data_IF_854474130460
#
_entry.id   IF_854474130460
#
_cell.length_a   1.000
_cell.length_b   1.000
_cell.length_c   1.000
_cell.angle_alpha   90.00
_cell.angle_beta   90.00
_cell.angle_gamma   90.00
#
_symmetry.space_group_name_H-M   'P 1'
#
loop_
_entity.id
_entity.type
_entity.pdbx_description
1 polymer ?
#
# COMPACT_ATOMS: atom_id res chain seq x y z
N UNK A 1 -34.35 -19.56 -42.44
CA UNK A 1 -34.31 -20.31 -43.63
C UNK A 1 -33.07 -20.33 -43.90
N UNK A 2 -31.58 -20.83 -43.78
CA UNK A 2 -31.63 -22.55 -43.56
C UNK A 2 -30.61 -23.00 -44.32
N UNK A 3 -29.31 -23.54 -43.84
CA UNK A 3 -28.39 -24.56 -44.22
C UNK A 3 -27.08 -23.90 -45.62
N UNK A 4 -26.03 -24.01 -45.60
CA UNK A 4 -25.61 -25.39 -45.05
C UNK A 4 -23.98 -24.74 -44.86
N UNK A 5 -23.10 -25.83 -44.07
CA UNK A 5 -21.72 -25.65 -43.72
C UNK A 5 -21.08 -26.68 -45.07
N UNK A 6 -20.04 -26.65 -45.35
CA UNK A 6 -18.34 -27.30 -45.54
C UNK A 6 -17.39 -26.55 -46.39
N UNK A 7 -16.37 -27.14 -45.04
CA UNK A 7 -15.32 -27.98 -44.52
C UNK A 7 -14.57 -27.92 -46.16
N UNK A 8 -13.17 -27.75 -46.32
CA UNK A 8 -11.95 -27.97 -45.97
C UNK A 8 -10.41 -27.66 -46.27
N UNK A 9 -9.94 -28.14 -45.63
CA UNK A 9 -8.38 -28.00 -45.78
C UNK A 9 -7.74 -28.02 -46.89
N UNK A 10 -6.69 -27.00 -47.41
CA UNK A 10 -5.36 -27.47 -47.87
C UNK A 10 -3.83 -27.64 -47.26
N UNK A 11 -3.74 -28.71 -46.90
CA UNK A 11 -2.40 -29.10 -46.23
C UNK A 11 -1.34 -28.99 -47.63
N UNK A 12 -0.04 -28.37 -47.05
CA UNK A 12 1.71 -28.87 -47.26
C UNK A 12 1.91 -29.07 -49.05
N UNK A 13 2.68 -27.98 -49.33
CA UNK A 13 3.60 -28.33 -49.93
C UNK A 13 4.99 -28.33 -49.20
N UNK A 14 5.52 -29.21 -49.60
CA UNK A 14 6.57 -29.89 -49.19
C UNK A 14 8.21 -29.31 -49.59
N UNK A 15 9.28 -28.91 -49.46
CA UNK A 15 10.74 -29.08 -49.64
C UNK A 15 11.65 -28.80 -48.66
N UNK A 16 11.59 -29.60 -47.35
CA UNK A 16 13.18 -30.15 -47.78
C UNK A 16 14.71 -29.83 -48.37
N UNK A 17 15.66 -29.76 -47.41
CA UNK A 17 16.92 -29.61 -47.49
C UNK A 17 17.76 -28.92 -46.50
N UNK A 18 18.37 -30.28 -45.39
CA UNK A 18 19.79 -29.71 -45.27
C UNK A 18 20.16 -29.80 -43.65
N UNK A 19 20.13 -30.92 -43.15
CA UNK A 19 20.92 -31.11 -41.82
C UNK A 19 22.20 -32.04 -42.49
N UNK A 20 23.29 -31.97 -42.20
CA UNK A 20 23.75 -32.96 -41.55
C UNK A 20 24.29 -32.56 -39.78
N UNK A 21 24.26 -33.83 -39.20
CA UNK A 21 24.29 -34.11 -37.23
C UNK A 21 26.06 -33.83 -37.30
N UNK A 22 26.36 -33.31 -35.98
CA UNK A 22 27.43 -33.95 -35.33
C UNK A 22 26.46 -33.90 -33.82
N UNK A 23 25.75 -34.68 -32.75
CA UNK A 23 26.68 -35.57 -32.11
C UNK A 23 27.76 -34.23 -31.57
N UNK A 24 27.09 -34.44 -30.04
CA UNK A 24 27.87 -34.78 -28.38
C UNK A 24 27.07 -34.28 -27.88
N UNK A 25 26.70 -35.68 -27.49
CA UNK A 25 26.46 -35.61 -25.83
C UNK A 25 27.30 -35.21 -24.89
N UNK A 26 27.32 -34.41 -24.03
CA UNK A 26 28.30 -33.99 -22.69
C UNK A 26 27.37 -33.58 -21.70
N UNK A 27 26.46 -34.59 -20.85
CA UNK A 27 26.26 -34.27 -20.13
C UNK A 27 26.93 -33.86 -18.44
N UNK A 28 27.13 -33.12 -18.08
CA UNK A 28 27.74 -32.61 -16.95
C UNK A 28 26.25 -32.11 -15.63
N UNK A 29 26.36 -33.19 -14.88
CA UNK A 29 25.89 -33.48 -13.55
C UNK A 29 26.49 -32.05 -12.80
N UNK A 30 25.93 -30.96 -12.36
CA UNK A 30 26.45 -30.18 -11.06
C UNK A 30 25.49 -29.89 -10.00
N UNK A 31 24.85 -30.05 -9.44
CA UNK A 31 24.64 -29.73 -7.88
C UNK A 31 23.72 -28.80 -7.93
N UNK A 32 22.66 -29.19 -6.89
CA UNK A 32 21.66 -28.07 -6.37
C UNK A 32 22.81 -27.01 -5.27
N UNK A 33 22.91 -25.81 -6.29
CA UNK A 33 22.35 -24.70 -4.65
C UNK A 33 21.53 -23.86 -4.79
N UNK A 34 20.52 -24.22 -3.73
CA UNK A 34 19.39 -23.46 -3.24
C UNK A 34 20.06 -22.65 -2.17
N UNK A 35 20.70 -21.95 -2.71
CA UNK A 35 20.79 -20.86 -1.50
C UNK A 35 19.68 -19.50 -1.55
N UNK A 36 18.62 -20.15 -0.99
CA UNK A 36 17.48 -19.30 -0.39
C UNK A 36 18.25 -18.22 0.28
N UNK A 37 18.91 -17.38 -0.09
CA UNK A 37 19.23 -16.13 0.83
C UNK A 37 18.00 -15.62 1.38
N UNK A 38 16.76 -16.04 2.14
CA UNK A 38 15.94 -15.44 2.52
C UNK A 38 17.08 -14.40 3.85
N UNK A 39 17.38 -12.98 3.11
CA UNK A 39 18.10 -12.34 3.88
C UNK A 39 17.08 -11.27 4.10
N UNK A 40 16.74 -11.44 5.38
CA UNK A 40 15.23 -10.75 6.21
C UNK A 40 15.56 -9.52 5.74
N UNK A 41 13.73 -9.17 4.71
CA UNK A 41 13.52 -8.01 4.65
C UNK A 41 13.45 -6.99 6.38
N UNK A 42 14.49 -6.68 7.14
CA UNK A 42 14.58 -6.68 8.14
C UNK A 42 15.55 -5.61 8.05
N UNK A 43 15.91 -4.47 7.36
CA UNK A 43 16.75 -3.35 7.43
C UNK A 43 15.80 -1.97 6.88
N UNK A 44 14.99 -1.63 7.60
CA UNK A 44 14.83 -0.48 7.35
C UNK A 44 14.30 0.32 8.93
N UNK A 45 13.41 -0.28 9.68
CA UNK A 45 12.64 -0.31 10.78
C UNK A 45 13.62 0.29 12.24
N UNK A 46 14.84 -0.22 12.29
CA UNK A 46 15.66 -0.55 13.36
C UNK A 46 16.07 0.67 13.70
N UNK A 47 16.45 1.86 12.56
CA UNK A 47 16.81 3.06 12.66
C UNK A 47 15.70 4.45 12.99
N UNK A 48 14.15 3.77 13.22
CA UNK A 48 13.47 4.57 12.97
C UNK A 48 13.35 5.40 14.31
N UNK A 49 13.13 6.72 14.33
CA UNK A 49 12.99 7.39 16.07
C UNK A 49 11.65 7.95 15.45
N UNK A 50 11.00 7.97 16.93
CA UNK A 50 9.46 8.79 16.93
C UNK A 50 9.46 10.19 16.19
N UNK A 51 10.75 11.27 16.56
CA UNK A 51 10.54 12.22 15.89
C UNK A 51 10.70 12.30 13.92
N UNK A 52 11.76 10.82 13.44
CA UNK A 52 11.42 10.61 12.32
C UNK A 52 10.13 9.54 11.40
N UNK A 53 9.58 9.11 12.28
CA UNK A 53 8.57 8.70 12.30
C UNK A 53 6.92 9.63 12.47
N UNK A 54 7.24 10.97 13.01
CA UNK A 54 6.33 12.26 13.09
C UNK A 54 6.31 12.59 11.99
N UNK A 55 7.84 13.02 11.77
CA UNK A 55 8.12 13.88 10.44
C UNK A 55 7.52 13.33 8.83
N UNK A 56 7.58 12.08 8.62
CA UNK A 56 7.21 11.32 7.76
C UNK A 56 5.86 11.21 7.37
N UNK A 57 4.94 10.87 8.94
CA UNK A 57 3.73 10.94 9.20
C UNK A 57 3.18 12.10 8.45
N UNK A 58 3.47 13.69 8.75
CA UNK A 58 2.75 14.62 8.84
C UNK A 58 3.45 14.33 7.26
N UNK A 59 4.51 14.50 6.68
CA UNK A 59 5.05 14.62 4.63
C UNK A 59 4.12 13.86 4.49
N UNK A 60 3.45 12.82 4.65
CA UNK A 60 2.18 11.64 3.71
C UNK A 60 1.09 12.17 4.18
N UNK A 61 1.03 12.61 5.71
CA UNK A 61 -0.75 13.42 5.26
C UNK A 61 -0.95 14.74 4.40
N UNK A 62 0.19 15.68 4.36
CA UNK A 62 0.26 16.75 3.36
C UNK A 62 0.32 16.35 1.71
N UNK A 63 1.14 15.22 1.58
CA UNK A 63 1.03 14.73 -0.03
C UNK A 63 -0.33 14.55 -0.55
N UNK A 64 -1.28 13.81 0.51
CA UNK A 64 -2.22 13.58 0.03
C UNK A 64 -3.32 14.91 0.37
N UNK A 65 -3.20 15.82 0.75
CA UNK A 65 -4.14 16.78 0.36
C UNK A 65 -3.42 18.06 -0.26
N UNK A 66 -2.69 17.74 -0.66
CA UNK A 66 -1.60 18.72 -1.96
C UNK A 66 -2.21 19.54 -3.02
N UNK A 67 -3.23 18.26 -3.96
CA UNK A 67 -3.86 18.65 -4.74
C UNK A 67 -4.94 18.90 -4.75
N UNK A 68 -5.32 18.56 -3.07
CA UNK A 68 -7.35 18.30 -3.49
C UNK A 68 -7.82 19.31 -4.16
N UNK A 69 -9.26 19.66 -4.30
CA UNK A 69 -10.32 20.63 -4.22
C UNK A 69 -11.75 19.82 -3.71
N UNK A 70 -12.59 20.67 -2.73
CA UNK A 70 -11.91 22.31 -2.43
C UNK A 70 -10.86 21.74 -1.41
N UNK A 71 -9.80 22.79 -1.33
CA UNK A 71 -8.62 22.66 -0.40
C UNK A 71 -8.86 22.41 1.25
N UNK A 72 -9.04 21.35 1.75
CA UNK A 72 -9.10 21.31 2.98
C UNK A 72 -7.84 22.14 4.04
N UNK A 73 -8.05 22.21 5.17
CA UNK A 73 -7.42 22.68 6.22
C UNK A 73 -6.62 20.88 6.83
N UNK A 74 -5.67 20.25 6.65
CA UNK A 74 -4.70 19.12 7.58
C UNK A 74 -4.79 20.01 9.39
N UNK A 75 -6.26 19.35 9.94
CA UNK A 75 -6.10 19.61 11.39
C UNK A 75 -5.35 19.01 12.04
N UNK A 76 -4.32 18.63 13.15
CA UNK A 76 -4.25 17.39 13.57
C UNK A 76 -5.03 17.27 15.24
N UNK A 77 -6.07 16.05 14.48
CA UNK A 77 -7.03 15.70 15.85
C UNK A 77 -6.61 15.02 16.92
N UNK A 78 -5.68 13.92 16.69
CA UNK A 78 -4.94 12.58 17.43
C UNK A 78 -3.33 12.63 17.25
N UNK A 79 -2.61 12.48 18.27
CA UNK A 79 -1.35 11.55 17.65
C UNK A 79 -1.23 11.15 19.26
N UNK A 80 -0.27 9.87 18.98
CA UNK A 80 -0.05 8.88 19.94
C UNK A 80 1.48 8.11 19.37
N UNK A 81 2.14 7.88 20.28
CA UNK A 81 3.46 7.25 20.42
C UNK A 81 3.76 6.11 21.45
N UNK A 82 2.81 5.13 21.30
CA UNK A 82 2.33 4.12 22.15
C UNK A 82 3.15 2.63 22.14
N UNK A 83 3.63 1.43 22.76
CA UNK A 83 4.02 0.20 22.83
C UNK A 83 3.30 -0.51 21.33
N UNK A 84 4.01 -0.68 20.96
CA UNK A 84 3.37 -2.15 19.26
C UNK A 84 3.87 -3.34 19.36
N UNK A 85 2.66 -4.26 19.43
CA UNK A 85 2.87 -5.53 19.36
C UNK A 85 2.93 -6.13 18.12
N UNK A 86 4.02 -7.06 17.80
CA UNK A 86 3.90 -7.58 16.55
C UNK A 86 3.70 -9.38 16.71
N UNK A 87 3.35 -10.38 15.45
CA UNK A 87 3.46 -11.39 15.90
C UNK A 87 4.69 -12.04 16.82
N UNK A 88 5.86 -11.54 17.04
CA UNK A 88 6.70 -12.21 17.48
C UNK A 88 6.69 -11.87 19.44
N UNK A 89 5.40 -10.73 19.13
CA UNK A 89 5.75 -10.33 21.01
C UNK A 89 5.12 -9.36 21.15
N UNK A 90 5.10 -8.72 22.15
CA UNK A 90 5.75 -6.80 22.85
C UNK A 90 6.94 -6.96 22.91
N UNK A 91 7.94 -6.80 21.72
CA UNK A 91 9.47 -6.62 22.04
C UNK A 91 9.23 -5.28 22.09
N UNK A 92 10.11 -4.13 23.04
CA UNK A 92 10.33 -2.84 23.19
C UNK A 92 10.29 -1.98 21.99
N UNK A 93 8.72 -2.20 21.09
CA UNK A 93 8.70 -1.18 20.15
C UNK A 93 7.57 -0.45 20.58
N UNK A 94 7.86 0.73 19.70
CA UNK A 94 6.84 2.14 19.91
C UNK A 94 6.25 2.02 18.24
N UNK A 95 5.39 2.83 18.17
CA UNK A 95 4.80 3.24 17.05
C UNK A 95 3.80 4.84 17.04
N UNK A 96 4.25 5.56 16.38
CA UNK A 96 3.84 6.74 16.05
C UNK A 96 2.42 6.56 15.30
N UNK A 97 1.22 6.92 15.88
CA UNK A 97 0.13 6.97 14.82
C UNK A 97 -0.80 8.73 14.89
N UNK A 98 -0.92 9.10 13.90
CA UNK A 98 -1.27 10.31 13.61
C UNK A 98 -2.41 10.72 12.93
N UNK A 99 -3.66 11.15 13.48
CA UNK A 99 -5.22 11.66 12.98
C UNK A 99 -5.06 12.71 12.80
N UNK A 100 -5.30 13.23 11.50
CA UNK A 100 -5.62 14.74 10.83
C UNK A 100 -7.24 14.27 10.08
N UNK A 101 -7.87 15.50 10.76
CA UNK A 101 -9.38 16.04 9.95
C UNK A 101 -9.22 16.88 8.91
N UNK A 102 -10.00 16.86 7.82
CA UNK A 102 -9.85 17.67 7.42
C UNK A 102 -10.64 18.48 7.36
N UNK A 103 -10.38 20.11 7.75
CA UNK A 103 -11.47 20.89 8.03
C UNK A 103 -11.62 22.19 6.78
N UNK A 104 -12.28 22.88 6.95
CA UNK A 104 -12.89 24.42 6.00
C UNK A 104 -13.51 24.12 4.78
N UNK A 105 -13.75 22.80 4.80
CA UNK A 105 -14.87 22.76 3.51
C UNK A 105 -16.04 21.77 4.09
N UNK A 106 -17.19 22.12 2.77
CA UNK A 106 -18.24 21.22 2.74
C UNK A 106 -18.61 20.08 3.17
N UNK A 107 -19.72 19.35 4.50
CA UNK A 107 -19.59 18.16 4.64
C UNK A 107 -19.74 17.23 3.54
N UNK A 108 -20.19 18.00 2.78
CA UNK A 108 -20.85 16.64 1.24
C UNK A 108 -19.73 16.53 0.61
N UNK A 109 -18.11 17.18 0.87
CA UNK A 109 -16.79 16.94 0.46
C UNK A 109 -16.20 15.99 0.59
N UNK A 110 -16.59 15.53 1.80
CA UNK A 110 -15.85 14.57 2.91
C UNK A 110 -15.51 13.29 1.93
N UNK A 111 -16.33 12.39 1.19
CA UNK A 111 -16.21 11.19 0.63
C UNK A 111 -15.44 11.94 -1.06
N UNK A 112 -15.23 12.75 -1.05
CA UNK A 112 -14.87 12.74 -2.55
C UNK A 112 -13.07 13.50 -2.06
N UNK A 113 -12.73 13.82 -0.75
CA UNK A 113 -12.03 13.92 -0.18
C UNK A 113 -11.30 12.69 -0.02
N UNK A 114 -11.38 11.41 0.30
CA UNK A 114 -11.18 10.40 0.73
C UNK A 114 -10.50 9.84 -0.82
N UNK A 115 -11.63 10.04 -2.11
CA UNK A 115 -11.25 9.44 -2.58
C UNK A 115 -9.99 10.33 -3.55
N UNK A 116 -9.87 11.47 -3.49
CA UNK A 116 -8.70 12.19 -3.75
C UNK A 116 -7.25 12.12 -2.52
N UNK A 117 -7.44 11.67 -1.60
CA UNK A 117 -6.45 11.23 -1.18
C UNK A 117 -6.26 9.90 -1.71
N UNK A 118 -7.11 8.82 -1.89
CA UNK A 118 -6.53 7.72 -2.50
C UNK A 118 -6.13 8.09 -3.45
N UNK A 119 -6.41 8.74 -4.53
CA UNK A 119 -5.62 8.95 -5.65
C UNK A 119 -4.51 9.76 -5.87
N UNK A 120 -4.26 10.30 -5.08
CA UNK A 120 -2.67 11.22 -4.85
C UNK A 120 -1.83 9.96 -4.09
N UNK A 121 -2.03 9.00 -3.05
CA UNK A 121 -1.44 8.07 -2.44
C UNK A 121 -0.84 7.25 -3.91
N UNK A 122 -1.83 6.61 -4.50
CA UNK A 122 -1.68 5.74 -5.88
C UNK A 122 -0.76 6.28 -6.97
N UNK A 123 -0.96 7.63 -6.99
CA UNK A 123 0.11 8.51 -7.61
C UNK A 123 1.06 8.20 -7.47
N UNK A 124 1.51 8.36 -6.08
CA UNK A 124 3.05 7.75 -5.51
C UNK A 124 3.44 6.65 -5.31
N UNK A 125 2.35 5.93 -5.78
CA UNK A 125 3.04 4.50 -5.96
C UNK A 125 2.83 3.42 -4.76
N UNK A 126 2.10 3.74 -3.76
CA UNK A 126 1.06 3.43 -2.87
C UNK A 126 0.53 2.29 -3.08
N UNK A 127 0.51 1.41 -2.33
CA UNK A 127 -0.26 -0.03 -2.30
C UNK A 127 -1.38 -0.11 -1.38
N UNK A 128 -2.62 -1.17 -1.64
CA UNK A 128 -3.18 -1.77 -1.01
C UNK A 128 -2.96 -2.51 0.05
N UNK A 129 -3.29 -2.46 1.33
CA UNK A 129 -3.33 -3.57 2.11
C UNK A 129 -3.65 -4.91 1.74
N UNK A 130 -4.76 -4.81 1.31
CA UNK A 130 -5.91 -6.21 0.77
C UNK A 130 -6.53 -5.82 -0.53
N UNK A 131 -6.99 -6.65 -1.26
CA UNK A 131 -7.91 -6.62 -2.16
C UNK A 131 -8.91 -5.91 -2.37
N UNK A 132 -9.80 -5.65 -0.78
CA UNK A 132 -10.83 -4.63 -0.12
C UNK A 132 -10.41 -3.45 0.49
N UNK A 133 -9.20 -2.98 0.53
CA UNK A 133 -8.40 -2.08 1.02
C UNK A 133 -8.84 -0.68 -0.29
N UNK A 134 -9.43 -0.45 -1.57
CA UNK A 134 -10.13 0.49 -2.44
C UNK A 134 -11.39 0.79 -1.83
N UNK A 135 -11.89 0.39 -0.93
CA UNK A 135 -13.53 0.72 -0.11
C UNK A 135 -14.24 0.04 -1.27
N UNK A 136 -15.47 0.13 -0.26
CA UNK A 136 -16.93 0.37 -1.40
C UNK A 136 -17.42 1.52 -1.67
N UNK A 137 -17.54 2.52 -2.61
CA UNK A 137 -17.64 3.92 -3.11
C UNK A 137 -19.05 3.89 -3.19
N UNK A 138 -19.73 2.83 -2.94
CA UNK A 138 -21.07 2.99 -2.91
C UNK A 138 -22.06 3.28 -1.63
N UNK A 139 -20.56 2.78 -0.67
CA UNK A 139 -20.91 3.01 0.92
C UNK A 139 -20.75 4.73 1.13
N UNK A 140 -21.56 5.51 2.13
CA UNK A 140 -21.41 6.96 2.42
C UNK A 140 -20.27 6.84 3.05
N UNK A 141 -19.53 5.61 3.70
CA UNK A 141 -18.89 5.66 4.61
C UNK A 141 -17.79 5.13 4.43
N UNK A 142 -17.22 5.22 2.86
CA UNK A 142 -16.27 4.15 2.63
C UNK A 142 -14.62 4.82 2.64
N UNK A 143 -13.63 3.92 2.91
CA UNK A 143 -12.70 4.29 3.60
C UNK A 143 -11.80 3.17 2.65
N UNK A 144 -10.35 3.93 2.70
CA UNK A 144 -9.41 3.44 1.39
C UNK A 144 -8.44 3.37 2.53
N UNK A 145 -7.66 2.01 2.57
CA UNK A 145 -6.61 1.41 3.72
C UNK A 145 -4.79 1.42 2.75
N UNK A 146 -4.06 1.87 2.69
CA UNK A 146 -3.01 1.19 1.81
C UNK A 146 -1.46 1.52 3.07
N UNK A 147 -0.32 1.36 2.24
CA UNK A 147 1.17 1.28 2.81
C UNK A 147 1.81 1.76 1.75
N UNK A 148 2.88 2.76 2.36
CA UNK A 148 4.13 3.13 1.25
C UNK A 148 5.21 2.04 1.58
N UNK A 149 5.68 2.36 0.31
CA UNK A 149 7.18 1.54 0.12
C UNK A 149 8.12 2.62 -0.44
N UNK A 150 9.77 2.29 0.62
CA UNK A 150 10.08 1.22 1.09
C UNK A 150 9.56 0.96 2.70
N UNK A 151 9.30 1.78 3.28
CA UNK A 151 8.88 2.19 4.38
C UNK A 151 7.75 2.37 5.05
N UNK A 152 6.66 1.55 4.78
CA UNK A 152 5.85 0.68 5.29
C UNK A 152 4.70 1.55 5.88
N UNK A 153 4.52 2.65 6.47
CA UNK A 153 3.65 3.24 6.83
C UNK A 153 2.73 2.85 6.41
N UNK A 154 1.81 2.97 7.36
CA UNK A 154 0.16 2.30 7.10
C UNK A 154 -0.70 3.53 7.02
N UNK A 155 -1.50 3.52 6.07
CA UNK A 155 -2.38 4.59 5.74
C UNK A 155 -3.62 4.93 5.88
N UNK A 156 -4.64 5.15 6.07
CA UNK A 156 -5.98 5.07 5.56
C UNK A 156 -6.51 6.92 5.46
N UNK A 157 -7.56 6.95 4.88
CA UNK A 157 -8.30 8.02 4.81
C UNK A 157 -10.26 7.67 5.00
N UNK A 158 -10.36 8.30 5.22
CA UNK A 158 -12.46 7.70 6.27
C UNK A 158 -12.66 8.73 6.03
N UNK A 159 -14.13 8.10 5.61
CA UNK A 159 -15.61 9.38 5.79
C UNK A 159 -16.06 9.50 6.94
N UNK A 160 -16.41 9.53 7.94
CA UNK A 160 -17.12 9.69 9.24
C UNK A 160 -18.62 10.76 9.05
N UNK A 161 -19.49 9.34 8.39
CA UNK A 161 -20.95 10.48 8.79
C UNK A 161 -21.33 10.98 9.68
N UNK A 162 -21.77 12.05 9.41
CA UNK A 162 -22.42 12.73 10.53
C UNK A 162 -24.23 13.23 10.18
N UNK A 163 -24.04 12.74 8.74
CA UNK A 163 -25.83 12.85 8.47
C UNK A 163 -26.02 11.52 7.61
N UNK A 164 -26.73 10.76 8.18
CA UNK A 164 -26.87 9.64 7.11
C UNK A 164 -27.93 9.50 6.39
N UNK A 165 -28.90 11.08 5.82
CA UNK A 165 -30.14 11.05 4.97
C UNK A 165 -29.66 11.85 3.52
N UNK A 166 -28.15 12.62 4.18
CA UNK A 166 -27.59 13.03 2.90
C UNK A 166 -25.71 12.66 3.09
N UNK A 167 -25.01 11.44 3.48
CA UNK A 167 -24.18 11.10 3.91
C UNK A 167 -23.07 12.38 3.50
N UNK A 168 -23.51 13.46 4.35
CA UNK A 168 -22.58 14.45 4.75
C UNK A 168 -21.74 14.15 6.23
N UNK A 169 -20.20 14.18 6.37
CA UNK A 169 -19.37 13.68 7.05
C UNK A 169 -18.17 14.46 6.96
N UNK A 170 -16.97 14.21 7.43
CA UNK A 170 -15.73 14.65 8.24
C UNK A 170 -14.93 13.92 7.49
N UNK A 171 -14.05 14.09 6.85
CA UNK A 171 -12.97 13.16 6.30
C UNK A 171 -11.66 13.28 7.59
N UNK A 172 -10.89 12.16 7.23
CA UNK A 172 -10.18 11.90 7.94
C UNK A 172 -8.86 11.31 7.12
N UNK A 173 -7.78 11.84 7.64
CA UNK A 173 -6.29 10.71 7.03
C UNK A 173 -5.86 10.30 8.48
N UNK A 174 -5.57 9.52 8.34
CA UNK A 174 -4.29 8.43 8.97
C UNK A 174 -2.90 7.91 8.62
N UNK A 175 -2.32 8.16 9.58
CA UNK A 175 -0.77 7.95 9.10
C UNK A 175 -0.18 6.97 10.03
N UNK A 176 0.14 5.94 10.16
CA UNK A 176 0.73 4.88 11.34
C UNK A 176 1.51 4.66 10.88
N UNK A 177 2.92 4.65 11.57
CA UNK A 177 4.71 4.12 11.13
C UNK A 177 4.49 2.32 11.37
N UNK A 178 5.54 2.01 10.78
CA UNK A 178 6.03 0.77 10.99
C UNK A 178 6.49 0.82 12.67
N UNK A 179 6.90 -0.62 13.35
CA UNK A 179 7.41 -0.42 14.57
C UNK A 179 8.47 -0.35 14.57
N UNK A 180 8.95 -0.11 15.26
CA UNK A 180 10.28 0.92 15.81
C UNK A 180 11.21 0.83 17.18
N UNK A 181 12.40 0.45 17.32
CA UNK A 181 13.34 0.10 18.59
C UNK A 181 12.71 1.34 19.12
N UNK A 182 12.38 0.95 20.37
CA UNK A 182 12.36 1.96 21.94
C UNK A 182 14.01 2.35 22.22
N UNK A 183 14.44 3.43 22.76
CA UNK A 183 15.30 4.02 22.90
C UNK A 183 15.59 3.62 24.06
N UNK A 184 17.10 2.49 23.84
CA UNK A 184 17.52 1.86 24.81
C UNK A 184 17.88 3.01 25.61
N UNK A 185 17.65 2.95 27.22
CA UNK A 185 17.80 3.98 28.24
C UNK A 185 19.38 3.37 28.99
N UNK A 186 20.04 4.17 28.64
CA UNK A 186 21.33 3.74 29.13
C UNK A 186 21.31 3.23 30.22
N UNK A 187 21.68 2.22 31.04
CA UNK A 187 22.53 1.97 32.36
C UNK A 187 22.81 3.33 32.99
N UNK A 188 21.62 3.75 34.38
CA UNK A 188 22.47 4.73 34.93
C UNK A 188 23.66 3.85 35.85
N UNK A 189 24.71 5.01 35.86
CA UNK A 189 26.59 4.25 36.49
C UNK A 189 26.02 3.84 38.15
#
# INVERSE_FOLDING_TARGET
>A
MGHGRAMARAQAHFEDSGRPLLRSAVAWVTLLALTATTAACARKTADLTEQQARMRAEEIAQQAVAGMSPKPALRQHHYSSSGCTTEFGTAELDQVSVDYRLEGVPPSAARDLVRQARDAWVALGYKFQSKDSDGDWSDPAAAVFMHTRPDDFSLSAQNSITDRGTGDGIAYITVRSPCYPKPTESPSP
#
